data_IF_543908126718
#
_entry.id   IF_543908126718
#
_cell.length_a   1.000
_cell.length_b   1.000
_cell.length_c   1.000
_cell.angle_alpha   90.00
_cell.angle_beta   90.00
_cell.angle_gamma   90.00
#
_symmetry.space_group_name_H-M   'P 1'
#
loop_
_entity.id
_entity.type
_entity.pdbx_description
1 polymer ?
#
# COMPACT_ATOMS: atom_id res chain seq x y z
N UNK A 1 4.46 9.49 22.17
CA UNK A 1 3.12 10.19 21.61
C UNK A 1 2.15 8.81 21.96
N UNK A 2 0.83 9.21 22.47
CA UNK A 2 -0.56 8.56 22.55
C UNK A 2 -0.64 8.10 21.00
N UNK A 3 -1.04 6.94 20.64
CA UNK A 3 -1.93 6.47 19.15
C UNK A 3 -3.02 7.66 18.78
N UNK A 4 -3.33 7.88 18.13
CA UNK A 4 -4.47 8.57 17.25
C UNK A 4 -4.34 8.25 16.19
N UNK A 5 -6.18 7.71 15.73
CA UNK A 5 -6.08 7.80 14.28
C UNK A 5 -6.04 8.94 13.57
N UNK A 6 -5.65 9.38 12.23
CA UNK A 6 -5.89 10.61 11.53
C UNK A 6 -6.92 10.46 10.37
N UNK A 7 -7.10 9.19 9.86
CA UNK A 7 -7.49 8.88 8.71
C UNK A 7 -6.57 9.04 7.12
N UNK A 8 -7.07 8.73 5.99
CA UNK A 8 -6.36 9.14 4.78
C UNK A 8 -6.18 10.24 4.65
N UNK A 9 -4.89 11.06 4.91
CA UNK A 9 -4.61 12.86 4.65
C UNK A 9 -3.67 12.30 3.52
N UNK A 10 -3.68 13.85 3.12
CA UNK A 10 -3.39 14.23 1.81
C UNK A 10 -1.78 14.21 2.29
N UNK A 11 -0.71 13.46 1.32
CA UNK A 11 0.73 13.11 2.22
C UNK A 11 1.46 13.70 0.65
N UNK A 12 2.45 14.28 0.53
CA UNK A 12 3.42 14.51 -0.44
C UNK A 12 4.96 14.26 -0.16
N UNK A 13 5.84 14.13 -1.48
CA UNK A 13 6.93 13.87 -1.32
C UNK A 13 7.32 14.88 -2.67
N UNK A 14 8.43 14.94 -3.10
CA UNK A 14 9.24 15.91 -4.45
C UNK A 14 8.38 15.21 -5.45
N UNK A 15 8.19 13.50 -5.98
CA UNK A 15 7.68 13.34 -6.79
C UNK A 15 5.96 12.96 -6.77
N UNK A 16 5.68 12.56 -5.89
CA UNK A 16 4.44 12.06 -5.55
C UNK A 16 3.23 12.90 -4.80
N UNK A 17 1.63 12.44 -4.97
CA UNK A 17 1.12 12.80 -4.03
C UNK A 17 0.33 11.87 -4.11
N UNK A 18 0.33 11.53 -2.44
CA UNK A 18 -0.91 10.20 -2.01
C UNK A 18 -2.22 11.02 -1.43
N UNK A 19 -3.11 10.56 -2.21
CA UNK A 19 -4.65 11.36 -1.74
C UNK A 19 -5.74 10.25 -1.50
N UNK A 20 -6.57 10.41 -1.10
CA UNK A 20 -7.55 9.64 -1.60
C UNK A 20 -8.16 9.53 -2.75
N UNK A 21 -8.63 8.18 -2.84
CA UNK A 21 -9.27 7.74 -4.12
C UNK A 21 -10.96 8.90 -4.35
N UNK A 22 -10.72 9.13 -5.50
CA UNK A 22 -12.07 9.58 -5.88
C UNK A 22 -13.06 8.60 -6.92
N UNK A 23 -14.04 8.99 -7.13
CA UNK A 23 -14.75 7.89 -7.88
C UNK A 23 -14.51 8.45 -9.42
N UNK A 24 -14.30 9.42 -9.94
CA UNK A 24 -12.88 9.62 -11.13
C UNK A 24 -12.01 8.90 -11.72
N UNK A 25 -11.68 8.05 -10.39
CA UNK A 25 -9.92 8.00 -10.74
C UNK A 25 -10.76 5.79 -11.67
N UNK A 26 -11.80 5.77 -11.23
CA UNK A 26 -12.05 4.03 -12.17
C UNK A 26 -11.30 4.03 -13.02
N UNK A 27 -11.08 4.60 -14.06
CA UNK A 27 -10.80 4.69 -15.40
C UNK A 27 -9.56 4.52 -15.56
N UNK A 28 -9.06 5.20 -14.47
CA UNK A 28 -7.11 5.46 -14.77
C UNK A 28 -7.18 4.29 -13.58
N UNK A 29 -7.30 3.93 -12.65
CA UNK A 29 -6.72 2.38 -12.04
C UNK A 29 -6.98 1.10 -12.97
N UNK A 30 -8.61 0.90 -13.41
CA UNK A 30 -8.76 -0.09 -14.39
C UNK A 30 -7.44 0.13 -15.41
N UNK A 31 -7.41 1.51 -16.16
CA UNK A 31 -6.44 0.94 -17.62
C UNK A 31 -5.08 0.56 -16.78
N UNK A 32 -4.43 1.77 -15.58
CA UNK A 32 -3.10 1.73 -15.47
C UNK A 32 -2.85 0.47 -14.47
N UNK A 33 -3.31 -0.27 -13.69
CA UNK A 33 -3.27 -1.57 -13.03
C UNK A 33 -3.98 -2.77 -12.89
N UNK A 34 -5.28 -2.07 -12.69
CA UNK A 34 -6.21 -3.30 -12.19
C UNK A 34 -6.80 -4.14 -13.02
N UNK A 35 -6.68 -3.88 -13.95
CA UNK A 35 -6.81 -4.39 -15.55
C UNK A 35 -5.59 -6.06 -15.55
N UNK A 36 -4.73 -5.58 -15.28
CA UNK A 36 -3.46 -6.24 -15.56
C UNK A 36 -2.84 -7.41 -14.92
N UNK A 37 -3.12 -8.39 -15.31
CA UNK A 37 -3.08 -9.88 -14.78
C UNK A 37 -1.52 -10.53 -13.88
N UNK A 38 -0.53 -9.76 -14.30
CA UNK A 38 0.63 -9.53 -14.05
C UNK A 38 0.91 -8.61 -12.61
N UNK A 39 0.21 -7.95 -12.44
CA UNK A 39 0.08 -6.70 -11.35
C UNK A 39 -0.64 -7.51 -10.08
N UNK A 40 -1.91 -7.88 -10.66
CA UNK A 40 -2.70 -8.76 -9.54
C UNK A 40 -2.03 -10.38 -9.14
N UNK A 41 -1.43 -10.31 -9.88
CA UNK A 41 -0.46 -11.89 -9.76
C UNK A 41 0.01 -12.18 -7.86
N UNK A 42 0.19 -11.70 -7.53
CA UNK A 42 0.72 -11.91 -5.98
C UNK A 42 -0.55 -11.03 -4.80
N UNK A 43 -1.45 -10.56 -5.48
CA UNK A 43 -2.29 -9.57 -4.57
C UNK A 43 -3.81 -10.70 -3.99
N UNK A 44 -4.92 -10.43 -3.13
CA UNK A 44 -5.54 -11.29 -2.59
C UNK A 44 -6.86 -10.85 -3.36
N UNK A 45 -6.64 -9.98 -4.44
CA UNK A 45 -7.59 -9.51 -4.98
C UNK A 45 -7.67 -9.83 -6.61
N UNK A 46 -8.84 -10.58 -7.00
CA UNK A 46 -8.82 -11.00 -8.90
C UNK A 46 -8.28 -9.42 -9.88
N UNK A 47 -7.49 -10.11 -11.11
CA UNK A 47 -7.95 -8.72 -11.84
C UNK A 47 -9.23 -8.35 -11.84
N UNK A 48 -9.30 -7.15 -12.24
CA UNK A 48 -10.80 -6.67 -12.43
C UNK A 48 -10.82 -6.97 -14.09
N UNK A 49 -12.18 -7.44 -14.44
CA UNK A 49 -12.24 -7.66 -15.67
C UNK A 49 -13.34 -6.56 -16.55
N UNK A 50 -13.74 -5.09 -15.71
CA UNK A 50 -14.25 -4.16 -16.61
C UNK A 50 -13.76 -2.73 -15.63
N UNK A 51 -13.93 -1.58 -16.49
CA UNK A 51 -14.11 -0.75 -15.36
C UNK A 51 -15.12 -0.76 -14.15
N UNK A 52 -16.35 -1.19 -14.37
CA UNK A 52 -17.78 -1.26 -13.80
C UNK A 52 -17.07 -1.75 -12.32
N UNK A 53 -16.26 -3.01 -12.25
CA UNK A 53 -15.98 -3.40 -11.42
C UNK A 53 -15.31 -2.66 -10.47
N UNK A 54 -14.18 -1.90 -10.96
CA UNK A 54 -13.53 -0.90 -10.61
C UNK A 54 -13.63 0.10 -10.19
N UNK A 55 -14.97 0.49 -10.42
CA UNK A 55 -15.58 1.90 -10.09
C UNK A 55 -16.24 1.63 -9.14
N UNK A 56 -16.92 0.34 -8.93
CA UNK A 56 -17.82 0.00 -7.12
C UNK A 56 -16.93 -0.56 -6.38
N UNK A 57 -15.51 -0.99 -6.56
CA UNK A 57 -14.43 -0.86 -5.65
C UNK A 57 -14.05 0.42 -5.09
N UNK A 58 -13.60 1.28 -5.92
CA UNK A 58 -13.46 2.95 -5.43
C UNK A 58 -14.18 3.41 -4.46
N UNK A 59 -15.81 2.98 -5.22
CA UNK A 59 -16.72 3.59 -4.47
C UNK A 59 -17.14 3.01 -3.16
N UNK A 60 -16.63 1.62 -2.88
CA UNK A 60 -16.29 1.24 -1.30
C UNK A 60 -15.47 1.94 -0.51
N UNK A 61 -14.42 2.40 -1.30
CA UNK A 61 -13.34 2.89 -0.49
C UNK A 61 -14.09 4.86 -0.53
N UNK A 62 -14.30 4.94 -0.73
CA UNK A 62 -14.90 6.58 -0.92
C UNK A 62 -16.06 6.81 0.17
N UNK A 63 -16.58 5.77 0.48
CA UNK A 63 -17.77 5.48 1.71
C UNK A 63 -16.70 5.68 2.98
N UNK A 64 -15.77 4.62 3.01
CA UNK A 64 -15.34 4.26 4.30
C UNK A 64 -14.72 5.89 4.51
N UNK A 65 -13.54 6.78 3.94
CA UNK A 65 -12.60 7.90 4.37
C UNK A 65 -13.85 8.74 5.33
N UNK A 66 -14.87 8.58 5.66
CA UNK A 66 -15.15 9.35 6.71
C UNK A 66 -14.63 8.73 8.08
N UNK A 67 -14.30 7.90 8.01
CA UNK A 67 -13.61 6.74 9.41
C UNK A 67 -11.76 7.10 9.58
N UNK A 68 -11.48 7.42 10.81
CA UNK A 68 -10.60 7.93 11.19
C UNK A 68 -9.61 6.67 11.34
N UNK A 69 -9.74 5.43 11.01
CA UNK A 69 -9.26 4.21 11.13
C UNK A 69 -9.04 3.58 9.29
N UNK A 70 -9.42 4.02 8.85
CA UNK A 70 -9.03 3.41 7.29
C UNK A 70 -8.13 4.62 6.49
N UNK A 71 -7.39 3.89 6.23
CA UNK A 71 -5.90 4.36 5.38
C UNK A 71 -5.92 3.52 3.76
N UNK A 72 -5.92 4.53 2.51
CA UNK A 72 -6.23 3.78 1.60
C UNK A 72 -5.63 4.91 0.60
N UNK A 73 -4.13 4.95 0.16
CA UNK A 73 -4.11 6.17 -1.06
C UNK A 73 -4.03 5.64 -2.48
N UNK A 74 -4.48 6.51 -3.96
CA UNK A 74 -3.85 6.74 -4.50
C UNK A 74 -2.43 7.37 -4.78
N UNK A 75 -2.02 6.48 -5.63
CA UNK A 75 -0.33 7.43 -5.60
C UNK A 75 -0.80 7.94 -6.97
N UNK A 76 -0.26 9.00 -7.01
CA UNK A 76 -0.27 10.14 -8.17
C UNK A 76 1.16 10.76 -8.34
N UNK A 77 1.81 10.62 -9.79
CA UNK A 77 2.98 11.21 -9.89
C UNK A 77 3.11 12.08 -10.52
N UNK A 78 3.19 13.42 -9.81
CA UNK A 78 3.38 14.87 -10.73
C UNK A 78 3.47 15.31 -12.15
N UNK A 79 4.49 14.42 -12.83
CA UNK A 79 4.63 14.59 -13.91
C UNK A 79 3.71 13.80 -14.97
N UNK A 80 2.38 12.78 -14.32
CA UNK A 80 1.74 12.31 -15.04
C UNK A 80 0.64 12.68 -15.08
N UNK A 81 0.31 14.01 -14.58
CA UNK A 81 -1.14 14.85 -14.61
C UNK A 81 -1.67 14.75 -12.89
N UNK A 82 -3.33 14.05 -12.83
CA UNK A 82 -3.67 13.83 -11.50
C UNK A 82 -4.43 12.47 -11.74
N UNK A 83 -4.06 11.76 -12.74
CA UNK A 83 -4.32 10.05 -12.86
C UNK A 83 -3.50 9.22 -11.67
N UNK A 84 -4.04 8.34 -10.61
CA UNK A 84 -3.54 7.60 -10.19
C UNK A 84 -2.78 6.50 -10.93
N UNK A 85 -1.44 6.18 -10.39
CA UNK A 85 -0.76 5.10 -11.16
C UNK A 85 -0.76 3.74 -10.06
N UNK A 86 -1.41 3.70 -8.98
CA UNK A 86 -0.91 2.80 -8.05
C UNK A 86 -2.06 2.85 -6.55
N UNK A 87 -1.56 2.30 -6.09
CA UNK A 87 -2.69 2.13 -4.59
C UNK A 87 -1.23 1.48 -3.30
N UNK A 88 -1.46 2.24 -2.26
CA UNK A 88 -0.80 2.35 -1.28
C UNK A 88 -2.07 2.17 0.01
N UNK A 89 -2.38 1.43 1.35
CA UNK A 89 -3.03 1.44 2.03
C UNK A 89 -2.68 0.60 3.16
N UNK A 90 -3.36 0.75 4.47
CA UNK A 90 -3.06 -0.10 5.85
C UNK A 90 -4.45 -1.09 5.39
N UNK A 91 -3.89 -2.67 5.14
CA UNK A 91 -4.46 -3.29 5.03
C UNK A 91 -5.29 -4.56 6.45
N UNK A 92 -4.38 -3.70 7.69
CA UNK A 92 -5.00 -4.65 8.63
C UNK A 92 -4.20 -3.36 9.77
N UNK A 93 -4.72 -3.30 11.17
CA UNK A 93 -3.83 -2.51 12.25
C UNK A 93 -4.38 -3.22 13.40
N UNK A 94 -3.61 -2.89 14.58
CA UNK A 94 -4.05 -3.60 15.88
C UNK A 94 -3.57 -2.30 16.84
N UNK A 95 -4.79 -1.78 17.22
CA UNK A 95 -4.24 -0.48 18.30
C UNK A 95 -3.51 -0.80 19.79
N UNK A 96 -4.45 -2.37 20.23
CA UNK A 96 -3.46 -2.71 21.68
C UNK A 96 -1.86 -2.78 21.77
N UNK A 97 -1.82 -3.10 20.17
CA UNK A 97 0.20 -2.91 20.21
C UNK A 97 0.75 -1.73 19.09
N UNK A 98 -0.31 -0.61 18.62
CA UNK A 98 0.26 -0.25 18.21
C UNK A 98 0.86 0.10 16.67
N UNK A 99 0.13 -1.02 15.73
CA UNK A 99 0.29 -2.08 14.46
C UNK A 99 -0.31 -1.48 13.24
N UNK A 100 0.15 -1.64 11.90
CA UNK A 100 -0.16 -1.29 10.86
C UNK A 100 0.53 -2.24 10.12
N UNK A 101 -0.45 -3.33 9.03
CA UNK A 101 0.42 -3.85 8.34
C UNK A 101 -0.25 -3.02 6.99
N UNK A 102 0.81 -2.62 5.72
CA UNK A 102 1.23 -2.39 4.99
C UNK A 102 0.70 -3.26 3.55
N UNK A 103 -0.41 -2.82 2.39
CA UNK A 103 -0.26 -3.31 1.50
C UNK A 103 -0.39 -2.33 -0.14
N UNK A 104 0.28 -2.58 -1.03
CA UNK A 104 0.67 -1.66 -2.37
C UNK A 104 0.78 -2.41 -3.53
N UNK A 105 0.64 -1.60 -4.41
CA UNK A 105 0.58 -1.96 -6.24
C UNK A 105 0.60 -0.94 -6.95
N UNK A 106 1.41 -0.89 -8.31
CA UNK A 106 1.34 0.10 -8.76
C UNK A 106 1.52 -0.23 -10.39
N UNK A 107 0.96 0.40 -11.25
CA UNK A 107 0.73 -0.40 -12.61
C UNK A 107 1.88 -0.53 -13.25
N UNK A 108 2.58 -1.06 -13.51
CA UNK A 108 3.90 -2.27 -14.54
C UNK A 108 4.33 -1.43 -15.35
N UNK A 109 4.12 -0.31 -15.99
CA UNK A 109 4.87 1.01 -16.77
C UNK A 109 5.41 1.71 -15.77
N UNK A 110 5.66 1.78 -14.38
CA UNK A 110 6.15 2.45 -13.29
C UNK A 110 6.76 1.53 -12.64
N UNK A 111 7.00 0.18 -12.28
CA UNK A 111 7.85 -0.45 -11.92
C UNK A 111 9.23 0.06 -12.13
N UNK A 112 10.34 -0.83 -11.46
CA UNK A 112 11.49 -0.23 -10.73
C UNK A 112 12.29 0.91 -10.77
N UNK A 113 11.27 2.30 -10.47
CA UNK A 113 11.26 3.83 -10.65
C UNK A 113 11.81 3.80 -9.28
N UNK A 114 11.56 3.18 -8.36
CA UNK A 114 11.40 3.63 -7.07
C UNK A 114 9.99 4.37 -6.48
N UNK A 115 9.17 4.33 -7.43
CA UNK A 115 8.25 5.55 -6.84
C UNK A 115 7.18 4.71 -5.52
N UNK A 116 7.19 3.16 -5.46
CA UNK A 116 6.74 2.48 -4.29
C UNK A 116 7.38 2.95 -2.93
N UNK A 117 8.60 2.40 -3.10
CA UNK A 117 9.40 2.65 -1.95
C UNK A 117 9.68 4.04 -1.72
N UNK A 118 9.05 5.30 -2.52
CA UNK A 118 8.96 6.19 -2.45
C UNK A 118 7.77 6.82 -1.31
N UNK A 119 6.51 6.31 -1.79
CA UNK A 119 5.22 6.45 -1.36
C UNK A 119 5.25 5.00 0.02
N UNK A 120 5.98 4.58 0.22
CA UNK A 120 5.60 3.11 1.47
C UNK A 120 6.87 4.43 2.36
N UNK A 121 8.09 4.94 2.10
CA UNK A 121 8.42 5.44 3.30
C UNK A 121 7.78 7.14 3.43
N UNK A 122 7.29 7.34 2.86
CA UNK A 122 6.48 8.39 3.20
C UNK A 122 5.61 8.27 4.26
N UNK A 123 4.29 6.86 3.55
CA UNK A 123 3.35 6.74 4.94
C UNK A 123 4.00 5.72 6.37
N UNK A 124 5.13 5.06 6.05
CA UNK A 124 5.92 4.80 7.43
C UNK A 124 6.16 5.85 8.09
N UNK A 125 6.50 7.11 7.68
CA UNK A 125 6.71 8.38 8.73
C UNK A 125 5.15 8.84 9.36
N UNK A 126 4.28 8.98 8.58
CA UNK A 126 3.31 9.11 8.87
C UNK A 126 2.40 8.59 9.81
N UNK A 127 2.41 7.35 9.70
CA UNK A 127 1.71 6.24 10.37
C UNK A 127 2.73 6.31 11.66
N UNK A 128 3.84 6.57 11.92
CA UNK A 128 4.60 6.54 13.38
C UNK A 128 4.85 7.73 14.04
N UNK A 129 4.75 9.22 12.75
CA UNK A 129 4.73 10.05 13.77
C UNK A 129 3.79 10.85 13.80
N UNK A 130 3.07 10.75 12.84
CA UNK A 130 1.53 11.12 12.91
C UNK A 130 0.29 10.43 13.65
N UNK A 131 0.12 9.71 13.56
CA UNK A 131 -0.81 8.12 14.31
C UNK A 131 -0.05 8.21 15.23
N UNK A 132 1.07 7.74 15.19
CA UNK A 132 1.89 7.29 17.09
C UNK A 132 1.76 5.48 17.05
N UNK A 133 1.79 4.96 15.70
CA UNK A 133 2.25 3.49 15.73
C UNK A 133 3.60 3.42 16.03
N UNK A 134 3.67 2.53 16.40
CA UNK A 134 4.73 2.03 17.12
C UNK A 134 5.56 1.12 16.01
N UNK A 135 4.43 0.62 15.09
CA UNK A 135 4.91 -0.65 14.21
C UNK A 135 4.63 -0.34 12.73
N UNK A 136 5.33 -0.58 11.98
CA UNK A 136 5.06 -0.92 10.41
C UNK A 136 5.04 -1.84 10.02
N UNK A 137 4.21 -2.99 9.10
CA UNK A 137 5.09 -4.13 8.65
C UNK A 137 4.32 -4.48 7.60
N UNK A 138 4.69 -5.48 6.44
CA UNK A 138 4.48 -5.73 5.23
C UNK A 138 4.66 -7.18 4.60
N UNK A 139 3.84 -7.80 4.40
CA UNK A 139 4.48 -9.08 3.64
C UNK A 139 4.72 -9.39 2.19
N UNK A 140 5.26 -10.14 1.91
CA UNK A 140 5.43 -10.32 0.25
C UNK A 140 5.62 -11.87 0.28
N UNK A 141 5.15 -13.12 -1.24
CA UNK A 141 5.40 -13.63 -1.84
C UNK A 141 6.67 -14.10 -1.89
N UNK A 142 7.22 -15.30 -1.64
CA UNK A 142 8.45 -15.74 -1.77
C UNK A 142 9.07 -15.24 -3.22
N UNK A 143 8.20 -15.48 -4.12
CA UNK A 143 7.90 -15.72 -5.53
C UNK A 143 8.10 -13.87 -5.79
N UNK A 144 8.09 -12.94 -5.23
CA UNK A 144 7.75 -11.76 -5.55
C UNK A 144 9.27 -10.80 -4.80
N UNK A 145 9.97 -11.08 -5.01
CA UNK A 145 11.67 -10.27 -4.13
C UNK A 145 11.27 -8.91 -4.74
N UNK A 146 10.75 -8.58 -5.69
CA UNK A 146 10.84 -6.90 -5.82
C UNK A 146 10.08 -6.26 -4.62
N UNK A 147 8.74 -6.94 -4.56
CA UNK A 147 8.41 -6.68 -3.27
C UNK A 147 8.99 -5.94 -2.08
N UNK A 148 9.66 -7.19 -1.12
CA UNK A 148 10.69 -7.04 -0.39
C UNK A 148 11.56 -6.02 -0.81
N UNK A 149 12.59 -5.89 -1.86
CA UNK A 149 13.42 -5.00 -2.32
C UNK A 149 12.81 -3.53 -1.81
N UNK A 150 11.32 -3.24 -2.22
CA UNK A 150 10.48 -1.96 -1.47
C UNK A 150 10.58 -1.54 -0.38
N UNK A 151 10.50 -2.90 0.55
CA UNK A 151 10.39 -2.99 2.17
C UNK A 151 11.78 -2.65 2.14
N UNK A 152 12.72 -3.37 1.95
CA UNK A 152 14.43 -3.32 2.00
C UNK A 152 14.47 -1.66 2.28
N UNK A 153 14.43 -1.07 1.18
CA UNK A 153 14.89 0.14 0.87
C UNK A 153 14.20 1.07 1.50
N UNK A 154 12.96 0.93 2.20
CA UNK A 154 12.34 1.73 3.26
C UNK A 154 13.04 1.05 4.50
N UNK A 155 14.02 0.71 5.05
CA UNK A 155 14.56 0.36 5.73
C UNK A 155 13.27 -0.49 6.84
N UNK A 156 12.90 -1.48 6.11
CA UNK A 156 11.94 -2.44 6.63
C UNK A 156 13.34 -3.47 6.90
N UNK A 157 13.27 -4.66 8.06
CA UNK A 157 13.78 -5.88 8.53
C UNK A 157 13.11 -7.04 8.19
N UNK A 158 13.90 -8.06 7.76
CA UNK A 158 13.38 -9.00 7.46
C UNK A 158 13.05 -9.53 8.95
N UNK A 159 11.96 -10.25 9.29
CA UNK A 159 11.72 -10.61 10.68
C UNK A 159 11.41 -12.53 10.41
N UNK A 160 11.13 -13.09 9.19
CA UNK A 160 11.48 -14.51 8.78
C UNK A 160 10.45 -14.45 7.87
N UNK A 161 10.47 -15.86 7.41
CA UNK A 161 9.55 -16.55 6.32
C UNK A 161 8.52 -17.40 6.55
N UNK A 162 7.07 -17.51 6.40
CA UNK A 162 6.21 -18.37 7.07
C UNK A 162 5.53 -18.86 5.82
N UNK A 163 5.33 -20.65 6.11
CA UNK A 163 5.08 -21.20 5.13
C UNK A 163 3.44 -21.06 5.27
N UNK A 164 2.94 -21.17 4.18
CA UNK A 164 1.52 -21.65 4.08
C UNK A 164 0.49 -20.44 4.64
N UNK A 165 1.04 -19.55 4.72
CA UNK A 165 0.46 -18.59 5.70
C UNK A 165 -0.89 -17.61 4.76
N UNK A 166 -0.50 -17.52 3.69
CA UNK A 166 -1.23 -16.47 3.01
C UNK A 166 -1.55 -17.21 1.46
N UNK A 167 -3.26 -16.22 1.49
CA UNK A 167 -3.28 -16.39 -0.01
C UNK A 167 -3.37 -15.28 -1.22
N UNK A 168 -3.42 -15.96 -2.32
CA UNK A 168 -2.95 -15.01 -3.33
C UNK A 168 -3.74 -15.55 -4.55
N UNK A 169 -3.51 -14.41 -5.82
CA UNK A 169 -4.10 -15.29 -6.95
C UNK A 169 -3.25 -16.88 -7.60
N UNK A 170 -1.67 -17.24 -6.89
CA UNK A 170 -1.99 -18.16 -7.22
C UNK A 170 -2.19 -19.60 -6.06
N UNK A 171 -2.80 -19.20 -5.45
CA UNK A 171 -3.39 -20.00 -4.23
C UNK A 171 -2.53 -19.35 -3.06
N UNK A 172 -2.60 -21.06 -2.05
CA UNK A 172 -1.42 -20.99 -0.61
C UNK A 172 -0.38 -20.42 -1.34
N UNK A 173 0.31 -19.62 -0.40
CA UNK A 173 1.47 -19.24 -0.29
C UNK A 173 2.41 -18.57 0.87
N UNK A 174 3.81 -19.06 0.35
CA UNK A 174 5.20 -18.57 1.82
C UNK A 174 5.00 -17.59 1.37
N UNK A 175 5.08 -16.56 2.66
CA UNK A 175 5.66 -15.01 3.13
C UNK A 175 7.01 -14.39 3.71
N UNK A 176 7.75 -13.61 2.56
CA UNK A 176 8.55 -13.10 3.90
C UNK A 176 8.01 -11.73 4.56
N UNK A 177 8.05 -11.97 6.33
CA UNK A 177 7.64 -10.72 6.49
C UNK A 177 8.46 -9.56 6.82
N UNK A 178 8.23 -8.58 6.74
CA UNK A 178 8.78 -7.20 6.99
C UNK A 178 8.28 -6.48 7.82
N UNK A 179 9.29 -5.69 8.57
CA UNK A 179 8.81 -4.78 9.74
C UNK A 179 9.97 -3.73 10.06
N UNK A 180 9.46 -2.01 10.45
CA UNK A 180 9.85 -0.95 10.77
C UNK A 180 9.47 -0.75 12.17
N UNK A 181 10.62 -0.17 13.27
CA UNK A 181 9.71 0.33 14.55
C UNK A 181 9.79 1.77 14.36
N UNK A 182 9.28 1.79 15.54
CA UNK A 182 9.62 3.60 15.96
C UNK A 182 10.72 3.96 16.47
N UNK A 183 10.97 2.78 16.95
CA UNK A 183 12.91 3.05 17.45
C UNK A 183 13.44 3.72 15.88
N UNK A 184 13.20 2.57 15.14
CA UNK A 184 14.85 2.72 13.88
C UNK A 184 14.12 4.22 13.17
N UNK A 185 13.18 4.71 13.36
CA UNK A 185 13.42 5.90 12.58
C UNK A 185 14.21 7.06 13.56
N UNK A 186 14.15 6.83 14.81
CA UNK A 186 15.10 7.69 15.71
C UNK A 186 16.87 8.07 15.52
N UNK A 187 17.22 6.76 14.74
CA UNK A 187 18.88 6.44 14.44
C UNK A 187 19.42 7.56 13.27
#
# INVERSE_FOLDING_TARGET
MAMEHLGTRVLETDRLILRPFRLEDAEAMYRNWASDPEVSKFLTWPTHTSPEVTSQVIDSWVQEYHRKDFYNWAIVLRSNGEEPIGNISVVSHSDPVARATMGYCIGRRWWRQGITSEALARVIQFLIHGVGMRRVDAMHDVENPNSGAVMRKCGMRLEGTMRQVAVNNLGIRDVCWYAILAEDLRS
#
